data_IF_447126825735
#
_entry.id   IF_447126825735
#
_cell.length_a   1.000
_cell.length_b   1.000
_cell.length_c   1.000
_cell.angle_alpha   90.00
_cell.angle_beta   90.00
_cell.angle_gamma   90.00
#
_symmetry.space_group_name_H-M   'P 1'
#
loop_
_entity.id
_entity.type
_entity.pdbx_description
1 polymer ?
#
# COMPACT_ATOMS: atom_id res chain seq x y z
N UNK A 1 12.32 -26.38 -21.39
CA UNK A 1 11.94 -26.69 -19.64
C UNK A 1 10.96 -26.18 -19.21
N UNK A 2 9.43 -25.78 -19.68
CA UNK A 2 8.65 -25.27 -19.10
C UNK A 2 8.43 -25.53 -17.87
N UNK A 3 8.67 -25.27 -17.03
CA UNK A 3 8.53 -25.09 -15.75
C UNK A 3 6.84 -25.07 -15.56
N UNK A 4 6.17 -26.28 -14.96
CA UNK A 4 5.07 -26.47 -15.02
C UNK A 4 3.97 -25.46 -14.35
N UNK A 5 3.41 -24.68 -14.52
CA UNK A 5 2.41 -23.73 -13.91
C UNK A 5 1.77 -24.95 -13.34
N UNK A 6 2.03 -25.02 -11.83
CA UNK A 6 1.20 -25.63 -10.97
C UNK A 6 -0.07 -24.17 -10.99
N UNK A 7 -1.45 -24.97 -10.94
CA UNK A 7 -2.52 -24.66 -10.93
C UNK A 7 -2.81 -24.04 -9.27
N UNK A 8 -3.15 -22.74 -9.32
CA UNK A 8 -3.33 -22.21 -7.59
C UNK A 8 -4.52 -23.09 -6.74
N UNK A 9 -4.29 -23.64 -5.53
CA UNK A 9 -5.22 -23.99 -5.05
C UNK A 9 -6.30 -22.80 -4.26
N UNK A 10 -7.76 -23.40 -4.16
CA UNK A 10 -8.55 -22.58 -3.64
C UNK A 10 -9.04 -22.69 -2.40
N UNK A 11 -9.30 -21.92 -1.82
CA UNK A 11 -10.08 -21.77 -0.51
C UNK A 11 -10.67 -22.65 -0.25
N UNK A 12 -11.26 -24.04 0.83
CA UNK A 12 -12.01 -25.22 0.43
C UNK A 12 -13.36 -24.21 1.08
N UNK A 13 -13.43 -23.17 1.34
CA UNK A 13 -14.82 -22.44 1.92
C UNK A 13 -15.25 -21.79 0.87
N UNK A 14 -14.67 -21.54 -0.46
CA UNK A 14 -15.41 -20.99 -1.95
C UNK A 14 -15.23 -19.47 -1.63
N UNK A 15 -14.24 -19.01 -0.57
CA UNK A 15 -14.10 -17.18 -0.50
C UNK A 15 -13.51 -16.51 -1.76
N UNK A 16 -13.49 -17.20 -2.44
CA UNK A 16 -12.34 -16.85 -3.90
C UNK A 16 -10.86 -16.46 -3.35
N UNK A 17 -10.33 -16.85 -2.40
CA UNK A 17 -9.11 -16.53 -2.09
C UNK A 17 -8.27 -17.82 -2.86
N UNK A 18 -6.80 -17.88 -3.78
CA UNK A 18 -6.27 -18.84 -4.09
C UNK A 18 -4.47 -18.34 -3.59
N UNK A 19 -4.06 -20.18 -3.64
CA UNK A 19 -2.93 -19.98 -2.70
C UNK A 19 -1.67 -20.72 -3.98
N UNK A 20 -0.52 -20.40 -4.31
CA UNK A 20 0.25 -20.92 -4.58
C UNK A 20 0.56 -21.82 -4.00
N UNK A 21 0.39 -22.76 -2.71
CA UNK A 21 0.99 -23.81 -2.26
C UNK A 21 0.12 -24.08 -1.09
N UNK A 22 -0.14 -25.70 -0.68
CA UNK A 22 -0.60 -25.21 0.84
C UNK A 22 0.14 -24.61 1.88
N UNK A 23 1.36 -24.56 2.25
CA UNK A 23 1.90 -24.17 2.96
C UNK A 23 1.54 -22.19 2.76
N UNK A 24 1.28 -22.10 1.75
CA UNK A 24 1.34 -20.60 1.84
C UNK A 24 -0.29 -20.43 2.48
N UNK A 25 -1.38 -21.33 1.92
CA UNK A 25 -2.86 -21.69 2.20
C UNK A 25 -2.71 -21.57 4.03
N UNK A 26 -2.21 -22.58 4.55
CA UNK A 26 -2.09 -22.43 5.98
C UNK A 26 -1.44 -21.61 6.80
N UNK A 27 -0.39 -20.47 5.54
CA UNK A 27 0.06 -19.26 6.28
C UNK A 27 -1.19 -18.64 6.55
N UNK A 28 -1.86 -18.01 5.56
CA UNK A 28 -2.87 -17.24 5.44
C UNK A 28 -3.74 -17.79 6.95
N UNK A 29 -4.05 -18.61 5.92
CA UNK A 29 -4.98 -19.13 7.16
C UNK A 29 -4.83 -18.81 8.85
N UNK A 30 -3.24 -19.33 9.24
CA UNK A 30 -2.69 -18.98 10.70
C UNK A 30 -2.85 -17.06 10.74
N UNK A 31 -2.12 -16.68 9.87
CA UNK A 31 -2.38 -15.15 9.60
C UNK A 31 -3.85 -14.26 10.40
N UNK A 32 -4.61 -15.22 9.86
CA UNK A 32 -6.09 -14.34 10.40
C UNK A 32 -7.15 -14.69 9.23
N UNK A 33 -6.91 -15.22 8.33
CA UNK A 33 -7.88 -15.48 7.28
C UNK A 33 -9.22 -16.62 7.81
N UNK A 34 -8.45 -17.53 8.49
CA UNK A 34 -9.76 -18.30 9.43
C UNK A 34 -10.78 -17.62 9.91
N UNK A 35 -10.33 -16.44 10.39
CA UNK A 35 -11.90 -15.43 11.20
C UNK A 35 -12.40 -14.91 10.42
N UNK A 36 -11.87 -14.85 8.85
CA UNK A 36 -12.73 -14.01 8.04
C UNK A 36 -13.37 -14.49 7.06
N UNK A 37 -12.75 -15.74 6.90
CA UNK A 37 -13.01 -17.18 5.49
C UNK A 37 -14.48 -16.39 4.95
N UNK A 38 -15.32 -17.22 6.11
CA UNK A 38 -17.03 -17.04 5.79
C UNK A 38 -18.04 -15.46 5.81
N UNK A 39 -16.94 -14.24 6.45
CA UNK A 39 -17.33 -13.12 5.64
C UNK A 39 -16.68 -12.66 4.42
N UNK A 40 -15.73 -13.31 3.93
CA UNK A 40 -15.30 -13.46 2.74
C UNK A 40 -16.30 -13.67 1.69
N UNK A 41 -16.73 -14.93 1.65
CA UNK A 41 -17.25 -15.40 0.88
C UNK A 41 -18.84 -15.13 0.95
N UNK A 42 -19.18 -14.26 2.02
CA UNK A 42 -20.68 -13.73 1.88
C UNK A 42 -20.67 -12.64 1.58
N UNK A 43 -19.48 -11.92 1.34
CA UNK A 43 -18.99 -10.46 0.85
C UNK A 43 -18.58 -11.00 -0.78
N UNK A 44 -18.19 -11.65 -1.19
CA UNK A 44 -17.78 -12.27 -2.53
C UNK A 44 -19.00 -12.60 -3.33
N UNK A 45 -19.76 -12.78 -2.96
CA UNK A 45 -21.59 -13.16 -3.15
C UNK A 45 -22.40 -11.98 -3.41
N UNK A 46 -22.04 -10.58 -2.88
CA UNK A 46 -22.41 -8.99 -2.52
C UNK A 46 -22.27 -8.59 -4.54
N UNK A 47 -23.05 -8.67 -5.35
CA UNK A 47 -23.59 -7.89 -6.74
C UNK A 47 -23.18 -6.70 -6.94
N UNK A 48 -22.85 -5.82 -7.47
CA UNK A 48 -22.53 -4.68 -8.05
C UNK A 48 -23.95 -3.76 -8.22
N UNK A 49 -25.07 -4.35 -8.02
CA UNK A 49 -26.55 -3.77 -7.65
C UNK A 49 -26.52 -3.03 -6.17
N UNK A 50 -25.85 -3.82 -5.67
CA UNK A 50 -26.03 -3.76 -4.06
C UNK A 50 -25.27 -3.15 -3.24
N UNK A 51 -23.58 -3.19 -4.23
CA UNK A 51 -22.65 -2.54 -3.76
C UNK A 51 -21.47 -1.89 -4.68
N UNK A 52 -20.84 -0.58 -4.16
CA UNK A 52 -20.30 -0.90 -5.63
C UNK A 52 -18.57 -1.56 -5.24
N UNK A 53 -18.19 -1.49 -6.74
CA UNK A 53 -16.17 -1.85 -6.15
C UNK A 53 -15.66 -1.14 -5.33
N UNK A 54 -15.62 -0.10 -5.04
CA UNK A 54 -14.69 0.63 -3.82
C UNK A 54 -15.22 -0.04 -2.89
N UNK A 55 -16.74 -0.02 -2.42
CA UNK A 55 -17.25 -0.72 -0.94
C UNK A 55 -17.07 -2.07 -0.60
N UNK A 56 -17.10 -2.57 -1.66
CA UNK A 56 -16.84 -4.44 -1.52
C UNK A 56 -15.49 -4.58 -1.31
N UNK A 57 -14.64 -3.86 -2.07
CA UNK A 57 -12.83 -3.68 -1.95
C UNK A 57 -12.65 -3.11 -0.45
N UNK A 58 -12.80 -2.05 0.16
CA UNK A 58 -12.76 -1.56 1.24
C UNK A 58 -13.22 -2.50 2.24
N UNK A 59 -14.76 -2.78 2.37
CA UNK A 59 -14.94 -3.77 3.01
C UNK A 59 -13.82 -5.27 3.27
N UNK A 60 -13.49 -5.45 2.34
CA UNK A 60 -12.72 -6.83 2.16
C UNK A 60 -11.45 -6.52 2.72
N UNK A 61 -10.95 -5.45 2.58
CA UNK A 61 -9.85 -4.94 3.04
C UNK A 61 -9.85 -4.73 4.46
N UNK A 62 -10.75 -3.93 5.06
CA UNK A 62 -11.40 -3.96 6.66
C UNK A 62 -11.45 -5.39 7.32
N UNK A 63 -12.22 -6.33 6.47
CA UNK A 63 -11.87 -8.41 6.88
C UNK A 63 -10.75 -8.47 7.15
N UNK A 64 -10.10 -8.28 6.34
CA UNK A 64 -8.00 -8.75 6.25
C UNK A 64 -7.11 -8.25 7.65
N UNK A 65 -7.80 -7.20 7.54
CA UNK A 65 -6.94 -6.23 9.15
C UNK A 65 -7.59 -6.70 10.15
N UNK A 66 -9.09 -6.58 10.83
CA UNK A 66 -9.18 -6.56 11.70
C UNK A 66 -8.76 -8.14 11.80
N UNK A 67 -9.04 -8.88 10.74
CA UNK A 67 -9.06 -10.49 11.31
C UNK A 67 -7.26 -10.95 11.53
N UNK A 68 -6.48 -10.37 10.83
CA UNK A 68 -5.13 -10.71 11.10
C UNK A 68 -4.70 -10.00 12.24
N UNK A 69 -5.12 -8.66 12.82
CA UNK A 69 -5.19 -7.60 13.90
C UNK A 69 -6.27 -8.65 14.89
N UNK A 70 -6.78 -9.20 15.58
CA UNK A 70 -7.50 -10.33 16.05
C UNK A 70 -6.93 -11.60 16.17
N UNK A 71 -5.77 -12.32 15.39
CA UNK A 71 -5.13 -13.55 15.30
C UNK A 71 -3.72 -13.18 16.01
N UNK A 72 -3.56 -12.13 15.70
CA UNK A 72 -2.14 -11.59 16.28
C UNK A 72 -1.86 -11.47 17.76
N UNK A 73 -3.06 -10.65 18.36
CA UNK A 73 -3.51 -10.29 19.76
C UNK A 73 -3.63 -12.07 20.49
N UNK A 74 -4.31 -12.54 19.85
CA UNK A 74 -4.43 -14.16 19.88
C UNK A 74 -3.02 -14.81 20.42
N UNK A 75 -2.56 -14.73 19.36
CA UNK A 75 -0.87 -15.25 19.53
C UNK A 75 0.01 -14.78 20.67
N UNK A 76 -0.17 -13.52 20.88
CA UNK A 76 0.53 -12.32 21.71
C UNK A 76 -0.17 -12.64 23.66
N UNK A 77 -1.22 -13.16 23.82
CA UNK A 77 -2.36 -13.43 24.84
C UNK A 77 -1.17 -15.01 25.11
N UNK A 78 -1.08 -16.17 23.55
CA UNK A 78 -0.69 -17.35 23.97
C UNK A 78 0.73 -17.26 24.43
N UNK A 79 1.24 -16.44 23.86
CA UNK A 79 3.05 -16.09 24.18
C UNK A 79 3.39 -15.47 25.08
N UNK A 80 2.38 -14.63 25.80
CA UNK A 80 2.67 -14.22 27.44
C UNK A 80 2.65 -15.17 28.24
N UNK A 81 1.95 -16.06 28.15
CA UNK A 81 1.94 -17.12 29.32
C UNK A 81 3.07 -18.25 29.09
N UNK A 82 4.05 -17.87 28.49
CA UNK A 82 5.20 -18.56 28.30
C UNK A 82 6.12 -17.61 28.12
N UNK A 83 6.76 -17.13 29.01
CA UNK A 83 7.95 -16.14 29.50
C UNK A 83 8.25 -14.80 28.60
N UNK A 84 8.28 -13.98 29.20
CA UNK A 84 8.68 -12.67 28.24
C UNK A 84 10.04 -12.51 27.41
N UNK A 85 10.04 -12.74 25.98
CA UNK A 85 10.97 -12.17 25.76
C UNK A 85 11.02 -10.33 25.32
N UNK A 86 12.10 -9.46 25.35
CA UNK A 86 12.16 -8.20 25.48
C UNK A 86 11.37 -7.66 24.46
N UNK A 87 10.23 -6.79 24.52
CA UNK A 87 9.52 -6.09 24.06
C UNK A 87 10.39 -5.00 22.56
N UNK A 88 10.68 -5.38 21.29
CA UNK A 88 11.76 -5.02 20.21
C UNK A 88 10.97 -3.33 20.43
N UNK A 89 11.53 -2.48 20.17
CA UNK A 89 11.62 -0.88 20.22
C UNK A 89 10.56 -0.20 18.64
N UNK A 90 9.69 0.38 18.75
CA UNK A 90 8.34 0.21 17.75
C UNK A 90 8.77 -0.01 16.22
N UNK A 91 9.67 0.37 15.67
CA UNK A 91 9.94 -0.06 14.51
C UNK A 91 10.36 -1.61 14.13
N UNK A 92 10.73 -2.33 14.56
CA UNK A 92 11.78 -3.28 15.21
C UNK A 92 10.15 -4.37 14.84
N UNK A 93 8.78 -4.25 15.61
CA UNK A 93 7.83 -4.89 15.16
C UNK A 93 7.09 -5.30 13.86
N UNK A 94 5.94 -5.82 13.52
CA UNK A 94 5.38 -5.60 12.41
C UNK A 94 4.07 -4.29 13.05
N UNK A 95 3.79 -3.74 11.89
CA UNK A 95 2.50 -2.66 12.14
C UNK A 95 1.05 -3.15 12.92
N UNK A 96 1.10 -2.69 13.56
CA UNK A 96 -0.49 -2.99 14.02
C UNK A 96 -1.38 -1.88 13.47
N UNK A 97 -2.92 -2.18 14.08
CA UNK A 97 -3.89 -1.45 13.77
C UNK A 97 -3.73 -0.31 14.46
N UNK A 98 -3.28 -0.05 15.55
CA UNK A 98 -2.94 1.14 16.41
C UNK A 98 -2.15 1.77 15.30
N UNK A 99 -1.17 1.51 14.96
CA UNK A 99 -0.24 2.10 14.08
C UNK A 99 -1.09 3.05 12.77
N UNK A 100 -1.59 2.03 12.33
CA UNK A 100 -2.19 2.60 10.96
C UNK A 100 -3.53 3.63 11.84
N UNK A 101 -4.42 3.53 12.52
CA UNK A 101 -4.86 5.17 13.52
C UNK A 101 -4.51 6.45 13.62
N UNK A 102 -2.62 6.01 13.93
CA UNK A 102 -1.90 7.18 14.64
C UNK A 102 -1.45 8.19 12.93
N UNK A 103 -1.96 7.73 11.97
CA UNK A 103 -1.80 8.06 10.52
C UNK A 103 -2.48 9.08 10.09
N UNK A 104 -2.33 10.31 9.70
CA UNK A 104 -2.73 11.40 9.10
C UNK A 104 -3.95 10.85 8.36
N UNK A 105 -5.32 11.08 8.95
CA UNK A 105 -6.54 11.16 8.41
C UNK A 105 -6.96 12.21 7.37
N UNK A 106 -7.51 11.58 6.14
CA UNK A 106 -8.19 12.58 5.42
C UNK A 106 -9.22 13.43 6.09
N UNK A 107 -9.30 14.67 5.58
CA UNK A 107 -9.58 16.08 6.08
C UNK A 107 -10.33 16.91 4.62
N UNK A 108 -11.04 18.51 5.43
CA UNK A 108 -12.57 18.50 4.48
C UNK A 108 -11.92 19.56 3.57
N UNK A 109 -10.61 19.68 3.69
CA UNK A 109 -9.38 20.38 2.74
C UNK A 109 -9.61 19.64 1.41
N UNK A 110 -9.07 18.31 1.57
CA UNK A 110 -8.75 17.42 0.63
C UNK A 110 -9.84 16.75 -0.20
N UNK A 111 -9.20 17.01 -2.10
CA UNK A 111 -10.09 16.48 -2.86
C UNK A 111 -10.64 15.41 -2.55
N UNK A 112 -12.36 15.18 -2.74
CA UNK A 112 -12.88 14.72 -2.84
C UNK A 112 -13.43 13.99 -1.27
N UNK A 113 -13.09 14.75 -0.46
CA UNK A 113 -13.18 14.16 0.86
C UNK A 113 -15.05 14.27 1.00
N UNK A 114 -15.47 15.14 0.62
CA UNK A 114 -17.40 14.73 1.20
C UNK A 114 -17.49 13.77 0.18
N UNK A 115 -17.24 13.80 -1.06
CA UNK A 115 -18.14 12.08 -1.76
C UNK A 115 -17.71 11.05 -1.26
N UNK A 116 -16.16 10.60 -0.92
CA UNK A 116 -16.05 9.46 -0.07
C UNK A 116 -16.72 9.42 1.41
N UNK A 117 -17.10 10.14 1.88
CA UNK A 117 -17.92 9.85 3.25
C UNK A 117 -19.06 9.10 3.39
N UNK A 118 -19.85 9.30 2.40
CA UNK A 118 -20.65 8.11 2.39
C UNK A 118 -19.82 6.65 1.56
N UNK A 119 -19.27 6.51 0.63
CA UNK A 119 -19.14 5.62 0.25
C UNK A 119 -17.91 4.55 1.73
N UNK A 120 -17.48 5.31 2.18
CA UNK A 120 -16.45 4.53 3.84
C UNK A 120 -17.68 4.19 4.77
N UNK A 121 -18.75 5.04 4.97
CA UNK A 121 -19.73 4.53 5.80
C UNK A 121 -20.42 3.47 5.00
N UNK A 122 -21.14 3.41 4.25
CA UNK A 122 -21.47 1.91 3.57
C UNK A 122 -19.98 0.91 3.45
N UNK A 123 -19.16 1.34 3.50
CA UNK A 123 -18.03 0.07 3.27
C UNK A 123 -17.82 -0.51 4.54
N UNK A 124 -17.97 0.72 5.80
CA UNK A 124 -17.64 -0.12 6.39
C UNK A 124 -18.98 -1.02 7.56
N UNK A 125 -20.05 -0.47 7.27
CA UNK A 125 -21.09 -0.72 7.69
C UNK A 125 -21.32 -2.56 6.54
N UNK A 126 -21.06 -2.48 5.83
CA UNK A 126 -21.12 -3.50 4.52
C UNK A 126 -19.87 -4.92 5.30
N UNK A 127 -18.52 -4.30 5.91
CA UNK A 127 -17.81 -5.08 6.45
C UNK A 127 -18.59 -5.67 8.20
N UNK A 128 -18.73 -4.80 9.08
CA UNK A 128 -19.89 -5.02 10.10
C UNK A 128 -21.32 -6.41 9.67
N UNK A 129 -21.95 -5.87 8.85
CA UNK A 129 -22.44 -7.23 8.29
C UNK A 129 -22.32 -8.33 8.16
N UNK A 130 -21.41 -8.73 7.77
CA UNK A 130 -20.28 -9.07 7.31
C UNK A 130 -19.21 -10.51 8.34
N UNK A 131 -19.04 -9.21 9.24
CA UNK A 131 -18.39 -9.92 10.10
C UNK A 131 -18.53 -9.97 11.83
N UNK A 132 -19.38 -8.81 11.68
CA UNK A 132 -20.28 -8.98 12.96
C UNK A 132 -18.71 -7.83 14.15
N UNK A 133 -18.78 -8.76 15.18
CA UNK A 133 -17.92 -7.79 16.92
C UNK A 133 -16.25 -7.87 15.89
N UNK A 134 -16.16 -9.00 14.78
CA UNK A 134 -14.83 -8.57 14.58
C UNK A 134 -14.50 -7.55 13.60
N UNK A 135 -14.55 -6.71 13.09
CA UNK A 135 -14.73 -5.69 12.49
C UNK A 135 -15.93 -4.17 13.91
N UNK A 136 -14.53 -4.08 14.11
CA UNK A 136 -15.26 -2.36 15.18
C UNK A 136 -16.08 -1.45 14.04
N UNK A 137 -16.74 -0.71 13.86
CA UNK A 137 -17.87 -0.03 13.24
C UNK A 137 -17.06 1.19 13.44
N UNK A 138 -16.71 1.76 14.06
CA UNK A 138 -15.42 2.90 14.61
C UNK A 138 -14.38 2.89 14.26
N UNK A 139 -13.53 1.77 14.39
CA UNK A 139 -12.49 1.56 14.00
C UNK A 139 -12.10 1.25 12.62
N UNK A 140 -13.47 0.91 12.00
CA UNK A 140 -13.11 0.60 10.82
C UNK A 140 -13.46 1.76 10.16
N UNK A 141 -14.32 2.66 10.71
CA UNK A 141 -14.37 4.35 9.76
C UNK A 141 -13.35 5.08 9.80
N UNK A 142 -12.67 4.93 11.09
CA UNK A 142 -11.62 5.72 11.21
C UNK A 142 -10.12 5.13 10.11
N UNK A 143 -10.31 3.85 10.32
CA UNK A 143 -9.09 3.50 9.25
C UNK A 143 -9.40 3.78 7.52
N UNK A 144 -10.93 3.22 7.38
CA UNK A 144 -10.99 4.20 6.10
C UNK A 144 -10.46 5.58 5.63
N UNK A 145 -10.79 6.69 6.89
CA UNK A 145 -10.42 8.03 6.99
C UNK A 145 -8.96 7.94 6.31
N UNK A 146 -8.23 7.16 6.99
CA UNK A 146 -6.50 7.59 6.70
C UNK A 146 -5.86 6.71 5.76
N UNK A 147 -6.88 5.63 5.05
CA UNK A 147 -6.43 5.10 3.88
C UNK A 147 -5.73 5.78 2.87
N UNK A 148 -6.61 6.98 2.04
CA UNK A 148 -6.15 7.32 0.99
C UNK A 148 -5.19 8.03 0.99
N UNK A 149 -4.45 8.36 2.55
CA UNK A 149 -3.16 9.57 2.53
C UNK A 149 -1.98 8.43 2.64
N UNK A 150 -2.55 7.46 2.98
CA UNK A 150 -0.88 6.32 3.23
C UNK A 150 -1.03 5.24 2.82
N UNK A 151 -1.87 5.09 1.92
CA UNK A 151 -1.68 3.76 0.69
C UNK A 151 -0.48 3.84 -0.30
N UNK A 152 -0.43 2.52 -0.55
CA UNK A 152 0.81 2.60 -2.14
C UNK A 152 -0.12 1.53 -3.14
N UNK A 153 -0.31 2.15 -4.29
CA UNK A 153 -0.63 1.13 -5.23
C UNK A 153 0.17 -0.31 -5.12
N UNK A 154 -1.06 -1.17 -4.71
CA UNK A 154 -0.47 -2.46 -4.95
C UNK A 154 -0.48 -2.97 -6.45
N UNK A 155 0.33 -3.52 -7.10
CA UNK A 155 0.95 -3.59 -8.96
C UNK A 155 1.67 -5.19 -8.63
N UNK A 156 0.70 -5.91 -9.74
CA UNK A 156 1.61 -7.34 -10.40
C UNK A 156 2.98 -7.08 -10.63
N UNK A 157 3.03 -8.22 -11.04
CA UNK A 157 4.63 -8.43 -11.41
C UNK A 157 4.66 -7.85 -13.32
N UNK A 158 2.72 -7.85 -14.32
CA UNK A 158 3.16 -7.38 -15.12
C UNK A 158 2.96 -5.72 -14.99
N UNK A 159 2.99 -5.37 -13.78
CA UNK A 159 2.72 -3.66 -13.71
C UNK A 159 1.40 -3.20 -13.64
N UNK A 160 0.46 -4.37 -13.38
CA UNK A 160 -0.81 -3.97 -13.59
C UNK A 160 -1.56 -3.69 -12.19
N UNK A 161 -2.30 -2.85 -12.04
CA UNK A 161 -2.91 -2.28 -10.92
C UNK A 161 -3.57 -3.44 -9.98
N UNK A 162 -3.32 -3.44 -8.71
CA UNK A 162 -4.51 -4.83 -8.11
C UNK A 162 -5.14 -4.24 -7.03
N UNK A 163 -4.94 -2.85 -6.65
CA UNK A 163 -5.42 -2.19 -5.32
C UNK A 163 -4.79 -1.53 -4.53
N UNK A 164 -5.12 -1.18 -3.55
CA UNK A 164 -4.47 -0.34 -2.38
C UNK A 164 -3.86 -1.38 -1.40
N UNK A 165 -2.90 -1.18 -0.32
CA UNK A 165 -2.17 -1.55 0.14
C UNK A 165 -1.40 -0.58 1.45
N UNK A 166 -1.48 -0.82 2.74
CA UNK A 166 -1.39 -0.01 3.73
C UNK A 166 0.19 -0.05 4.40
N UNK A 167 1.18 0.17 4.16
CA UNK A 167 2.07 -0.21 5.18
C UNK A 167 2.37 1.15 6.32
N UNK A 168 1.81 1.29 7.37
CA UNK A 168 2.41 2.19 8.38
C UNK A 168 3.38 2.34 8.66
N UNK A 169 4.47 1.57 8.72
CA UNK A 169 5.65 2.42 8.94
C UNK A 169 6.48 3.10 7.54
N UNK A 170 5.68 2.40 6.60
CA UNK A 170 6.46 3.01 5.52
C UNK A 170 6.11 4.55 5.13
N UNK A 171 4.24 4.79 5.55
CA UNK A 171 4.17 6.32 5.13
C UNK A 171 4.58 7.26 6.26
N UNK A 172 5.15 6.98 7.07
CA UNK A 172 5.86 7.67 7.83
C UNK A 172 6.87 8.87 7.48
N UNK A 173 7.86 7.82 6.08
CA UNK A 173 8.49 8.88 5.15
C UNK A 173 7.97 9.95 4.32
N UNK A 174 8.58 11.59 4.76
CA UNK A 174 7.66 12.55 4.44
C UNK A 174 8.16 12.33 2.89
N UNK A 175 7.59 13.22 1.72
CA UNK A 175 7.80 13.92 0.16
C UNK A 175 8.94 14.83 0.56
N UNK A 176 10.05 14.26 -0.54
CA UNK A 176 10.61 15.03 -1.26
C UNK A 176 10.68 14.79 -2.68
N UNK A 177 10.37 16.01 -3.62
CA UNK A 177 10.61 15.56 -4.89
C UNK A 177 11.95 15.61 -5.54
N UNK A 178 12.86 15.70 -4.37
CA UNK A 178 14.09 15.38 -4.46
C UNK A 178 14.71 14.27 -3.64
N UNK A 179 13.86 13.21 -3.50
CA UNK A 179 14.36 12.55 -2.48
C UNK A 179 15.69 12.11 -2.05
N UNK A 180 16.16 11.65 -1.01
CA UNK A 180 17.26 10.38 -0.84
C UNK A 180 17.00 9.03 -0.26
N UNK A 181 15.67 8.44 -0.91
CA UNK A 181 15.50 7.23 -0.99
C UNK A 181 13.90 7.30 -1.66
N UNK A 182 14.56 6.02 -2.31
CA UNK A 182 13.06 5.33 -3.16
C UNK A 182 12.52 4.30 -3.05
N UNK A 183 11.72 4.09 -3.60
CA UNK A 183 10.84 2.66 -2.97
C UNK A 183 10.74 1.44 -4.08
N UNK A 184 10.60 0.38 -3.80
CA UNK A 184 10.30 -0.57 -4.70
C UNK A 184 9.14 -1.59 -4.36
N UNK A 185 8.42 -1.94 -4.18
CA UNK A 185 7.52 -2.53 -4.18
C UNK A 185 7.69 -4.18 -4.66
N UNK A 186 7.85 -5.42 -4.02
CA UNK A 186 8.17 -6.50 -4.19
C UNK A 186 7.01 -7.69 -3.76
N UNK A 187 5.46 -7.63 -4.72
CA UNK A 187 5.06 -8.39 -4.01
C UNK A 187 4.29 -7.63 -2.97
N UNK A 188 3.91 -8.28 -1.45
CA UNK A 188 3.64 -7.41 -0.57
C UNK A 188 4.85 -6.81 0.26
N UNK A 189 5.66 -6.76 -0.18
CA UNK A 189 7.08 -6.29 0.65
C UNK A 189 7.43 -4.74 -0.04
N UNK A 190 7.88 -3.89 0.34
CA UNK A 190 7.87 -3.16 0.50
C UNK A 190 9.75 -2.18 0.15
N UNK A 191 10.87 -2.31 -0.26
CA UNK A 191 11.86 -2.18 0.33
C UNK A 191 12.47 -1.11 -0.36
N UNK A 192 13.07 -0.06 0.99
CA UNK A 192 13.35 1.24 -0.09
C UNK A 192 14.98 1.43 0.41
N UNK A 193 15.42 2.51 -0.96
CA UNK A 193 17.32 2.22 -1.10
C UNK A 193 17.70 3.71 -1.16
N UNK A 194 17.97 3.61 -0.57
CA UNK A 194 18.80 4.76 -0.37
C UNK A 194 19.29 5.38 -2.08
N UNK A 195 19.52 6.64 -2.34
CA UNK A 195 19.91 7.35 -3.10
C UNK A 195 21.15 7.91 -3.41
N UNK A 196 21.56 8.49 -2.43
CA UNK A 196 22.99 9.10 -1.79
C UNK A 196 23.53 8.16 -0.37
N UNK A 197 24.61 8.91 -0.03
CA UNK A 197 24.34 8.97 1.34
C UNK A 197 23.79 9.77 2.25
N UNK A 198 23.48 9.43 3.32
CA UNK A 198 22.41 9.68 3.90
C UNK A 198 23.14 10.11 5.68
N UNK A 199 23.04 10.82 5.88
CA UNK A 199 23.29 11.60 7.18
C UNK A 199 23.15 11.12 8.84
N UNK A 200 23.55 10.95 9.71
CA UNK A 200 22.86 10.58 10.71
C UNK A 200 22.05 12.42 10.95
N UNK A 201 20.48 11.53 11.29
CA UNK A 201 19.32 12.66 12.19
C UNK A 201 19.27 13.37 10.62
N UNK A 202 19.68 13.16 9.43
CA UNK A 202 18.96 13.33 8.01
C UNK A 202 17.54 12.70 8.30
N UNK A 203 16.70 13.53 7.40
CA UNK A 203 15.27 12.98 7.70
C UNK A 203 15.17 12.15 6.33
N UNK A 204 14.89 10.78 6.49
CA UNK A 204 14.69 10.13 5.12
C UNK A 204 13.13 10.93 4.31
N UNK A 205 13.15 10.97 3.25
CA UNK A 205 12.59 10.98 2.31
C UNK A 205 12.15 10.67 0.93
N UNK A 206 10.82 10.28 0.82
CA UNK A 206 10.36 9.83 -0.51
C UNK A 206 9.69 10.65 -1.84
N UNK A 207 9.49 10.04 -2.67
CA UNK A 207 8.52 11.14 -3.75
C UNK A 207 7.20 10.24 -3.78
N UNK A 208 6.22 11.13 -3.39
CA UNK A 208 5.18 10.40 -3.68
C UNK A 208 4.23 10.22 -4.52
N UNK A 209 4.79 11.26 -6.14
CA UNK A 209 4.31 11.69 -6.97
C UNK A 209 5.15 10.72 -7.83
N UNK A 210 4.04 9.81 -8.77
CA UNK A 210 4.38 8.93 -9.92
C UNK A 210 5.34 9.56 -11.15
N UNK A 211 4.70 10.96 -11.08
CA UNK A 211 5.50 11.75 -12.45
C UNK A 211 6.16 12.68 -11.73
N UNK A 212 7.60 12.91 -11.82
CA UNK A 212 8.26 13.97 -10.75
C UNK A 212 9.07 15.16 -11.83
N UNK A 213 8.30 15.01 -13.25
CA UNK A 213 8.98 15.59 -14.52
C UNK A 213 7.64 16.59 -14.90
N UNK A 214 6.37 16.54 -14.50
CA UNK A 214 5.52 17.40 -15.36
C UNK A 214 4.47 18.04 -14.13
N UNK A 215 5.20 18.92 -13.28
CA UNK A 215 4.39 19.75 -12.72
C UNK A 215 3.14 18.98 -11.52
N UNK A 216 3.40 17.26 -11.16
CA UNK A 216 2.63 16.91 -10.26
C UNK A 216 3.03 17.52 -8.63
N UNK A 217 1.68 18.00 -8.59
CA UNK A 217 1.52 18.45 -6.57
C UNK A 217 0.94 17.81 -5.57
N UNK A 218 1.88 18.36 -4.53
CA UNK A 218 1.22 17.60 -3.38
C UNK A 218 0.33 18.17 -2.56
N UNK A 219 -1.26 18.67 -3.07
CA UNK A 219 -2.52 19.10 -3.41
C UNK A 219 -3.26 17.91 -2.59
N UNK A 220 -2.89 16.69 -3.21
CA UNK A 220 -3.67 15.42 -2.84
C UNK A 220 -3.36 15.45 -1.40
N UNK A 221 -2.22 15.57 -0.75
CA UNK A 221 -2.17 15.55 0.51
C UNK A 221 -2.26 16.58 1.31
N UNK A 222 -2.40 18.03 1.15
CA UNK A 222 -2.87 18.99 1.39
C UNK A 222 -1.72 19.50 2.45
N UNK A 223 -0.65 19.47 1.79
CA UNK A 223 0.51 20.21 1.86
C UNK A 223 1.65 20.80 0.64
N UNK A 224 1.79 22.00 1.04
CA UNK A 224 2.88 22.44 0.20
C UNK A 224 4.32 22.20 0.20
N UNK A 225 4.82 21.40 -0.94
CA UNK A 225 5.94 21.20 -1.18
C UNK A 225 7.30 22.06 -1.28
N UNK A 226 8.23 22.24 0.02
CA UNK A 226 8.99 23.30 -0.37
C UNK A 226 10.60 22.83 -0.41
N UNK A 227 10.54 21.39 -0.88
CA UNK A 227 12.09 21.01 -1.41
C UNK A 227 12.91 21.62 -2.16
N UNK A 228 14.41 21.42 -2.23
CA UNK A 228 15.11 21.92 -3.45
C UNK A 228 14.87 22.29 -4.78
N UNK A 229 13.71 21.34 -4.97
CA UNK A 229 13.34 21.22 -6.99
C UNK A 229 12.09 22.66 -6.49
N UNK A 230 11.22 22.71 -5.35
CA UNK A 230 9.86 23.48 -5.63
C UNK A 230 10.47 24.91 -5.22
N UNK A 231 11.61 24.93 -4.50
CA UNK A 231 12.01 26.11 -4.07
C UNK A 231 13.02 26.89 -5.20
N UNK A 232 13.17 26.27 -6.12
CA UNK A 232 14.22 26.89 -7.53
C UNK A 232 15.36 26.85 -7.10
N UNK A 233 16.24 26.01 -6.54
CA UNK A 233 17.62 25.41 -6.75
C UNK A 233 18.07 24.80 -7.35
N UNK A 234 19.68 24.60 -7.86
CA UNK A 234 20.00 23.95 -8.92
C UNK A 234 20.32 22.18 -8.31
N UNK A 235 19.79 22.41 -7.21
CA UNK A 235 20.18 20.85 -6.65
C UNK A 235 19.36 19.79 -7.19
N UNK A 236 18.16 20.17 -7.99
CA UNK A 236 17.31 19.69 -8.30
C UNK A 236 17.46 19.36 -10.18
N UNK A 237 18.73 19.32 -10.73
CA UNK A 237 18.94 19.09 -12.19
C UNK A 237 19.97 18.38 -11.71
N UNK A 238 20.74 17.61 -11.08
CA UNK A 238 21.75 17.25 -10.78
C UNK A 238 21.01 15.49 -10.54
N UNK A 239 19.79 15.69 -8.99
CA UNK A 239 19.12 14.56 -8.97
C UNK A 239 18.25 14.36 -9.89
N UNK A 240 17.94 14.76 -10.93
CA UNK A 240 17.28 14.25 -12.30
C UNK A 240 18.00 13.46 -13.69
N UNK A 241 19.28 13.84 -13.30
CA UNK A 241 19.80 13.82 -14.25
C UNK A 241 20.50 12.44 -14.03
N UNK A 242 20.92 12.22 -12.56
CA UNK A 242 21.23 11.14 -12.04
C UNK A 242 20.61 9.78 -11.75
N UNK A 243 19.20 10.05 -11.24
CA UNK A 243 18.24 9.59 -10.16
C UNK A 243 17.18 9.11 -11.27
N UNK A 244 16.97 9.99 -12.60
CA UNK A 244 15.43 9.56 -12.87
C UNK A 244 15.78 9.58 -14.46
N UNK A 245 14.86 8.03 -14.86
CA UNK A 245 14.87 7.95 -16.15
C UNK A 245 14.14 8.66 -17.18
N UNK A 246 14.26 8.97 -18.05
CA UNK A 246 13.32 9.82 -18.73
C UNK A 246 12.03 8.94 -19.30
N UNK A 247 11.60 8.13 -18.83
CA UNK A 247 9.85 7.71 -18.36
C UNK A 247 9.59 8.52 -16.90
N UNK A 248 10.32 9.16 -16.36
CA UNK A 248 9.84 9.90 -15.62
C UNK A 248 10.03 9.02 -13.94
N UNK A 249 10.45 7.91 -14.03
CA UNK A 249 10.41 7.12 -12.94
C UNK A 249 11.91 7.01 -12.16
N UNK A 250 12.16 7.09 -10.87
CA UNK A 250 13.43 7.43 -10.14
C UNK A 250 13.70 5.93 -10.24
N UNK A 251 15.07 5.78 -10.83
CA UNK A 251 16.40 4.67 -10.52
C UNK A 251 16.68 3.85 -8.76
N UNK A 252 16.56 3.09 -8.88
CA UNK A 252 17.19 2.61 -7.39
C UNK A 252 18.54 1.74 -7.71
N UNK A 253 19.71 1.84 -6.93
CA UNK A 253 20.93 0.90 -7.12
C UNK A 253 20.81 -0.25 -7.49
N UNK A 254 19.51 -1.19 -7.01
CA UNK A 254 19.49 -2.65 -7.21
C UNK A 254 18.65 -2.63 -8.25
N UNK A 255 18.30 -1.79 -9.27
CA UNK A 255 18.14 -2.25 -10.74
C UNK A 255 19.24 -2.62 -11.02
N UNK A 256 20.80 -2.37 -10.48
CA UNK A 256 21.71 -2.64 -10.96
C UNK A 256 22.28 -4.09 -11.03
N UNK A 257 21.56 -4.97 -11.56
CA UNK A 257 21.93 -5.70 -12.48
C UNK A 257 21.87 -5.80 -14.12
N UNK A 258 21.57 -3.94 -14.44
CA UNK A 258 21.95 -3.79 -15.94
C UNK A 258 20.17 -4.13 -16.24
N UNK A 259 18.80 -4.10 -15.14
CA UNK A 259 17.28 -3.91 -15.50
C UNK A 259 17.28 -2.31 -15.73
N UNK A 260 17.41 -1.82 -16.86
CA UNK A 260 16.98 -0.28 -16.91
C UNK A 260 15.27 0.03 -16.35
N UNK A 261 15.09 1.05 -15.96
CA UNK A 261 13.42 1.28 -15.71
C UNK A 261 12.19 0.39 -16.92
N UNK A 262 11.47 -0.29 -16.72
CA UNK A 262 10.61 -1.04 -17.15
C UNK A 262 10.40 -0.12 -19.05
N UNK A 263 10.32 0.77 -18.83
CA UNK A 263 10.49 1.27 -20.36
C UNK A 263 11.66 0.46 -21.40
N UNK A 264 12.69 0.04 -20.71
CA UNK A 264 14.14 -0.33 -21.34
C UNK A 264 14.25 -1.64 -21.36
N UNK A 265 13.19 -2.37 -20.77
CA UNK A 265 12.90 -3.83 -20.54
C UNK A 265 11.88 -4.77 -21.60
N UNK A 266 11.46 -3.71 -22.10
CA UNK A 266 10.66 -3.90 -23.42
C UNK A 266 11.75 -3.35 -25.04
N UNK A 267 11.34 -4.73 -25.35
CA UNK A 267 12.75 -4.23 -26.95
C UNK A 267 11.52 -3.68 -27.72
N UNK A 268 10.65 -2.81 -27.22
CA UNK A 268 9.72 -1.93 -28.48
C UNK A 268 9.19 -1.10 -27.88
N UNK A 269 9.60 -0.07 -26.69
CA UNK A 269 9.09 1.07 -26.49
C UNK A 269 9.58 2.53 -27.21
N UNK A 270 8.37 2.63 -27.89
CA UNK A 270 8.08 3.54 -28.40
C UNK A 270 7.71 4.29 -27.23
N UNK A 271 8.61 5.74 -26.94
CA UNK A 271 8.20 6.90 -26.12
C UNK A 271 6.80 7.05 -26.28
N UNK A 272 6.19 7.35 -25.21
CA UNK A 272 4.73 7.63 -24.97
C UNK A 272 5.00 9.23 -25.45
N UNK A 273 4.13 9.44 -26.70
CA UNK A 273 3.95 10.94 -27.34
C UNK A 273 3.07 12.04 -26.28
N UNK A 274 3.51 12.73 -25.82
CA UNK A 274 2.75 13.72 -25.18
C UNK A 274 1.33 13.92 -25.42
N UNK A 275 0.43 13.52 -24.56
CA UNK A 275 -0.91 14.01 -24.92
C UNK A 275 -1.26 15.16 -24.57
N UNK A 276 -1.62 15.61 -26.18
CA UNK A 276 -1.96 17.38 -25.72
C UNK A 276 -3.00 17.76 -24.95
N UNK A 277 -2.30 18.66 -23.71
CA UNK A 277 -3.78 19.07 -23.29
C UNK A 277 -4.68 19.07 -23.68
N UNK A 278 -5.86 18.63 -22.93
CA UNK A 278 -7.60 18.95 -23.10
C UNK A 278 -7.74 19.79 -22.49
N UNK A 279 -8.36 20.96 -23.00
CA UNK A 279 -8.76 22.35 -22.40
C UNK A 279 -10.16 21.83 -20.98
#
# INVERSE_FOLDING_TARGET
LALGRRLPLNCPSACGATYCSEACMDADLAAGHALCCKALGRLAAVTSRKATTFERSSAGFLLRVFAADAARRRSAREADTSRTSPIKPGFLRAPSVDDAHRQCADRAELPGFESRKSARERAARLAVQNAGKLVPHEAALQLLCREPQNSYALRDGANTYRGWIMYPHASMINHSCVPNTACVANGQQLAFYALADISCDEELTQSYLTDTLHGASTREWGFHCTCPRCDGTDAADEFYRTHVCACGCIVVPTMGGGLPCSCHNRSDARMPRASPSEV
#
